data_IF_269468921974
#
_entry.id   IF_269468921974
#
_cell.length_a   1.000
_cell.length_b   1.000
_cell.length_c   1.000
_cell.angle_alpha   90.00
_cell.angle_beta   90.00
_cell.angle_gamma   90.00
#
_symmetry.space_group_name_H-M   'P 1'
#
loop_
_entity.id
_entity.type
_entity.pdbx_description
1 polymer ?
#
# COMPACT_ATOMS: atom_id res chain seq x y z
N UNK A 1 -27.55 -63.74 47.16
CA UNK A 1 -26.46 -64.82 45.42
C UNK A 1 -26.04 -63.45 44.47
N UNK A 2 -24.93 -62.56 44.39
CA UNK A 2 -24.04 -62.26 43.13
C UNK A 2 -24.51 -62.63 41.87
N UNK A 3 -24.98 -61.88 40.62
CA UNK A 3 -24.17 -62.12 39.61
C UNK A 3 -24.42 -60.39 38.94
N UNK A 4 -23.53 -60.08 39.01
CA UNK A 4 -22.94 -58.77 37.87
C UNK A 4 -22.66 -59.23 36.15
N UNK A 5 -23.15 -58.60 35.86
CA UNK A 5 -22.44 -58.16 34.17
C UNK A 5 -23.12 -56.95 33.70
N UNK A 6 -22.58 -55.56 33.18
CA UNK A 6 -21.88 -54.99 32.26
C UNK A 6 -22.21 -54.78 30.89
N UNK A 7 -22.46 -53.62 30.71
CA UNK A 7 -22.36 -52.78 29.55
C UNK A 7 -22.63 -51.46 29.21
N UNK A 8 -22.35 -50.32 29.46
CA UNK A 8 -21.73 -49.45 28.96
C UNK A 8 -22.46 -48.89 27.48
N UNK A 9 -22.54 -47.44 27.65
CA UNK A 9 -22.80 -46.62 26.30
C UNK A 9 -23.30 -45.64 26.69
N UNK A 10 -23.89 -44.19 26.77
CA UNK A 10 -22.73 -43.43 26.20
C UNK A 10 -23.71 -41.75 27.07
N UNK A 11 -22.04 -41.21 27.26
CA UNK A 11 -22.17 -39.92 28.28
C UNK A 11 -21.93 -39.02 26.72
N UNK A 12 -23.71 -37.75 26.73
CA UNK A 12 -23.64 -36.83 26.21
C UNK A 12 -24.00 -36.20 27.53
N UNK A 13 -22.05 -35.10 27.01
CA UNK A 13 -22.15 -33.89 27.98
C UNK A 13 -22.04 -32.69 27.34
N UNK A 14 -23.69 -32.27 26.65
CA UNK A 14 -23.62 -30.78 26.24
C UNK A 14 -22.93 -29.94 26.89
N UNK A 15 -21.47 -29.73 26.30
CA UNK A 15 -20.55 -28.01 26.72
C UNK A 15 -21.28 -27.33 25.95
N UNK A 16 -21.86 -26.82 26.43
CA UNK A 16 -22.38 -25.08 25.91
C UNK A 16 -20.92 -24.15 26.17
N UNK A 17 -20.27 -24.17 24.98
CA UNK A 17 -19.28 -23.11 24.91
C UNK A 17 -19.93 -21.77 23.90
N UNK A 18 -19.86 -20.75 24.31
CA UNK A 18 -20.61 -19.77 24.32
C UNK A 18 -18.90 -19.54 23.22
N UNK A 19 -18.86 -19.34 22.24
CA UNK A 19 -17.81 -18.39 21.72
C UNK A 19 -18.09 -17.14 21.67
N UNK A 20 -17.98 -16.83 22.40
CA UNK A 20 -17.32 -14.42 22.19
C UNK A 20 -16.56 -14.71 21.01
N UNK A 21 -17.49 -14.45 19.78
CA UNK A 21 -17.02 -13.80 18.75
C UNK A 21 -16.24 -12.64 19.40
N UNK A 22 -14.65 -12.91 19.57
CA UNK A 22 -13.74 -11.68 19.76
C UNK A 22 -13.65 -10.99 17.92
N UNK A 23 -14.42 -10.08 18.17
CA UNK A 23 -14.00 -9.15 16.34
C UNK A 23 -12.44 -8.42 16.73
N UNK A 24 -11.85 -8.95 17.28
CA UNK A 24 -10.28 -8.27 17.26
C UNK A 24 -9.64 -8.89 16.44
N UNK A 25 -9.94 -8.82 15.14
CA UNK A 25 -8.83 -9.06 13.81
C UNK A 25 -8.26 -8.09 14.10
N UNK A 26 -7.21 -8.00 14.69
CA UNK A 26 -6.14 -6.88 13.66
C UNK A 26 -6.35 -7.33 12.19
N UNK A 27 -6.51 -5.94 12.22
CA UNK A 27 -7.28 -5.83 10.54
C UNK A 27 -5.01 -5.43 10.56
N UNK A 28 -4.57 -6.65 9.61
CA UNK A 28 -3.49 -7.28 9.44
C UNK A 28 -3.19 -5.46 8.23
N UNK A 29 -2.43 -4.74 8.26
CA UNK A 29 -2.39 -3.99 7.94
C UNK A 29 -1.63 -4.38 6.45
N UNK A 30 -2.43 -3.76 5.05
CA UNK A 30 -2.18 -3.89 4.57
C UNK A 30 -0.45 -3.87 3.50
N UNK A 31 0.15 -4.70 4.49
CA UNK A 31 1.48 -3.92 4.35
C UNK A 31 2.05 -4.51 3.07
N UNK A 32 2.96 -3.33 2.53
CA UNK A 32 4.21 -3.73 1.82
C UNK A 32 4.70 -4.59 0.55
N UNK A 33 3.50 -4.03 -0.13
CA UNK A 33 4.13 -4.80 -1.56
C UNK A 33 4.91 -3.73 -2.37
N UNK A 34 4.69 -2.53 -2.03
CA UNK A 34 6.13 -1.77 -3.00
C UNK A 34 6.76 -0.96 -2.13
N UNK A 35 6.80 -0.94 -0.91
CA UNK A 35 7.60 -0.32 0.06
C UNK A 35 8.93 -0.47 -0.57
N UNK A 36 9.62 1.21 -0.45
CA UNK A 36 11.14 1.02 -1.18
C UNK A 36 11.34 2.31 -2.12
N UNK A 37 12.18 2.28 -2.95
CA UNK A 37 13.16 3.34 -3.56
C UNK A 37 12.59 2.64 -5.11
N UNK A 38 11.78 3.35 -5.61
CA UNK A 38 11.46 3.17 -7.39
C UNK A 38 11.84 4.25 -8.15
N UNK A 39 13.11 3.78 -8.82
CA UNK A 39 13.66 4.94 -9.86
C UNK A 39 13.03 4.87 -11.06
N UNK A 40 12.27 5.91 -11.60
CA UNK A 40 12.14 6.23 -13.14
C UNK A 40 12.78 6.87 -13.93
N UNK A 41 13.61 6.55 -14.78
CA UNK A 41 14.48 7.00 -16.17
C UNK A 41 13.84 7.09 -17.05
N UNK A 42 14.34 8.27 -17.51
CA UNK A 42 14.10 8.35 -19.19
C UNK A 42 15.59 9.14 -19.65
N UNK A 43 15.75 9.36 -20.58
CA UNK A 43 17.18 9.96 -21.75
C UNK A 43 17.72 11.43 -20.36
N UNK A 44 16.86 12.32 -20.08
CA UNK A 44 17.14 13.78 -20.13
C UNK A 44 15.98 13.34 -18.69
N UNK A 45 15.31 13.11 -17.94
CA UNK A 45 14.84 13.07 -16.79
C UNK A 45 14.72 11.81 -16.17
N UNK A 46 15.22 12.20 -14.61
CA UNK A 46 15.04 10.88 -13.40
C UNK A 46 14.40 11.32 -12.31
N UNK A 47 13.98 10.59 -11.69
CA UNK A 47 12.68 10.79 -10.59
C UNK A 47 13.33 9.41 -9.12
N UNK A 48 13.18 9.57 -7.88
CA UNK A 48 12.65 8.33 -7.36
C UNK A 48 10.97 8.59 -6.95
N UNK A 49 10.82 7.54 -6.65
CA UNK A 49 9.21 7.17 -6.80
C UNK A 49 9.38 6.12 -4.98
N UNK A 50 10.09 6.88 -3.92
CA UNK A 50 10.20 6.18 -2.67
C UNK A 50 8.19 6.31 -2.33
N UNK A 51 8.43 4.44 -1.47
CA UNK A 51 6.77 4.28 -0.83
C UNK A 51 7.66 3.86 0.79
N UNK A 52 7.17 4.57 1.87
CA UNK A 52 7.48 4.02 2.96
C UNK A 52 6.04 4.04 3.80
N UNK A 53 6.13 3.25 5.21
CA UNK A 53 5.20 3.15 5.91
C UNK A 53 5.55 4.31 7.25
N UNK A 54 4.42 4.96 7.34
CA UNK A 54 4.47 6.20 8.23
C UNK A 54 3.46 6.10 9.02
N UNK A 55 3.82 6.80 10.16
CA UNK A 55 2.89 6.78 11.39
C UNK A 55 1.88 7.82 11.41
N UNK A 56 0.80 8.48 10.63
CA UNK A 56 -0.26 9.67 10.75
C UNK A 56 -1.43 9.38 11.02
N UNK A 57 -1.82 10.27 11.22
CA UNK A 57 -3.16 9.85 12.05
C UNK A 57 -3.62 9.25 13.41
N UNK A 58 -3.03 8.51 13.81
CA UNK A 58 -2.63 7.39 14.73
C UNK A 58 -2.88 5.88 14.17
N UNK A 59 -2.63 5.65 13.00
CA UNK A 59 -2.24 4.28 12.50
C UNK A 59 -1.22 4.71 11.39
N UNK A 60 -0.58 3.24 11.38
CA UNK A 60 -0.02 2.80 10.34
C UNK A 60 -0.31 2.74 8.91
N UNK A 61 0.20 3.58 7.85
CA UNK A 61 0.25 3.70 6.46
C UNK A 61 0.95 3.66 5.92
N UNK A 62 1.07 3.15 4.46
CA UNK A 62 1.88 3.24 3.05
C UNK A 62 0.95 5.23 2.91
N UNK A 63 2.57 5.26 2.63
CA UNK A 63 2.73 7.06 1.96
C UNK A 63 3.64 6.99 0.74
N UNK A 64 3.23 7.63 -0.08
CA UNK A 64 4.20 7.64 -1.54
C UNK A 64 4.96 9.35 -1.36
N UNK A 65 5.65 9.37 -2.18
CA UNK A 65 6.41 10.69 -2.56
C UNK A 65 7.21 10.71 -3.57
N UNK A 66 7.27 11.26 -4.92
CA UNK A 66 8.10 11.23 -5.90
C UNK A 66 9.29 12.36 -5.84
N UNK A 67 10.12 12.02 -6.60
CA UNK A 67 11.46 13.65 -5.88
C UNK A 67 12.42 13.35 -6.86
N UNK A 68 12.04 14.17 -7.96
CA UNK A 68 12.88 14.56 -9.02
C UNK A 68 14.21 15.29 -8.62
N UNK A 69 15.21 14.18 -10.02
CA UNK A 69 16.96 14.18 -9.45
C UNK A 69 17.48 15.08 -10.77
N UNK A 70 16.64 14.91 -11.73
CA UNK A 70 17.17 15.22 -12.75
C UNK A 70 16.15 15.93 -13.95
N UNK A 71 16.55 17.10 -14.34
CA UNK A 71 15.28 17.66 -14.62
C UNK A 71 15.25 18.34 -16.62
N UNK A 72 16.57 18.34 -16.71
CA UNK A 72 16.76 18.79 -18.18
C UNK A 72 16.29 20.40 -18.16
N UNK A 73 17.13 21.61 -17.16
CA UNK A 73 16.75 22.38 -17.00
C UNK A 73 15.18 22.88 -16.61
N UNK A 74 14.74 21.87 -15.91
CA UNK A 74 13.17 22.10 -15.54
C UNK A 74 11.79 21.81 -16.49
N UNK A 75 12.85 21.26 -17.74
CA UNK A 75 11.94 20.97 -18.98
C UNK A 75 10.85 19.65 -18.72
N UNK A 76 11.65 18.67 -17.84
CA UNK A 76 11.02 17.53 -17.37
C UNK A 76 9.89 17.90 -16.80
N UNK A 77 8.54 17.23 -16.99
CA UNK A 77 7.43 17.00 -15.81
C UNK A 77 7.42 16.26 -15.01
N UNK A 78 6.70 15.44 -14.15
CA UNK A 78 6.69 15.23 -13.41
C UNK A 78 5.45 15.11 -12.30
N UNK A 79 4.81 13.59 -12.43
CA UNK A 79 2.86 14.29 -12.12
C UNK A 79 2.91 12.42 -11.59
N UNK A 80 2.13 13.06 -10.25
CA UNK A 80 1.90 12.00 -9.48
C UNK A 80 -0.10 12.13 -9.69
N UNK A 81 -0.72 10.88 -9.96
CA UNK A 81 -1.62 10.57 -10.11
C UNK A 81 -2.81 9.49 -9.18
N UNK A 82 -3.92 10.59 -8.85
CA UNK A 82 -4.45 9.06 -7.48
C UNK A 82 -5.95 8.72 -8.68
N UNK A 83 -5.80 7.49 -8.96
CA UNK A 83 -7.12 6.92 -9.60
C UNK A 83 -7.02 7.62 -10.86
N UNK A 84 -6.21 7.96 -11.71
CA UNK A 84 -6.36 8.63 -13.17
C UNK A 84 -6.31 9.76 -13.06
N UNK A 85 -6.66 10.60 -11.84
CA UNK A 85 -6.86 12.33 -11.98
C UNK A 85 -5.43 12.54 -11.23
N UNK A 86 -5.02 13.57 -11.93
CA UNK A 86 -3.81 14.55 -11.43
C UNK A 86 -3.90 14.26 -9.84
N UNK A 87 -2.96 14.35 -9.20
CA UNK A 87 -2.76 14.32 -7.84
C UNK A 87 -2.09 16.15 -7.49
N UNK A 88 -0.43 15.65 -7.88
CA UNK A 88 0.21 16.90 -8.10
C UNK A 88 0.85 16.63 -9.38
N UNK A 89 1.96 17.83 -9.94
CA UNK A 89 2.46 18.18 -10.94
C UNK A 89 3.92 18.44 -10.46
N UNK A 90 4.89 18.75 -10.90
CA UNK A 90 6.12 19.25 -10.75
C UNK A 90 7.32 19.76 -12.01
N UNK A 91 8.07 20.57 -12.37
CA UNK A 91 9.16 20.47 -13.09
C UNK A 91 10.78 20.17 -12.21
N UNK A 92 10.39 19.92 -11.07
CA UNK A 92 11.82 19.60 -10.45
C UNK A 92 11.50 19.62 -8.82
N UNK A 93 10.51 20.50 -7.85
CA UNK A 93 10.31 20.05 -6.80
C UNK A 93 9.86 18.40 -6.51
N UNK A 94 10.04 18.09 -5.09
CA UNK A 94 9.49 16.73 -4.22
C UNK A 94 8.26 16.69 -4.38
N UNK A 95 7.22 15.92 -4.47
CA UNK A 95 5.87 15.86 -4.31
C UNK A 95 5.41 16.05 -2.55
N UNK A 96 6.10 15.54 -1.86
CA UNK A 96 5.58 15.48 -0.60
C UNK A 96 5.14 14.04 -0.32
N UNK A 97 4.83 13.56 0.87
CA UNK A 97 4.03 12.63 1.16
C UNK A 97 2.84 12.36 0.97
N UNK A 98 2.04 11.12 0.18
CA UNK A 98 0.90 10.96 -0.14
C UNK A 98 0.18 10.01 0.44
N UNK A 99 -0.87 10.08 0.94
CA UNK A 99 -1.29 8.87 1.56
C UNK A 99 -1.91 7.70 0.27
N UNK A 100 -1.57 6.55 0.18
CA UNK A 100 -1.92 5.86 -0.99
C UNK A 100 -2.56 4.30 -0.37
N UNK A 101 -2.98 4.36 0.87
CA UNK A 101 -3.91 3.23 1.21
C UNK A 101 -5.31 3.43 0.86
N UNK A 102 -6.59 2.48 1.97
CA UNK A 102 -7.44 2.11 0.69
C UNK A 102 -8.19 3.81 0.39
N UNK A 103 -8.10 2.79 -0.99
CA UNK A 103 -9.31 3.64 -1.96
C UNK A 103 -8.51 4.79 -2.81
N UNK A 104 -7.39 4.57 -3.12
CA UNK A 104 -6.24 5.51 -3.44
C UNK A 104 -5.57 4.58 -4.72
N UNK A 105 -5.51 4.99 -5.88
CA UNK A 105 -4.57 4.43 -6.69
C UNK A 105 -3.01 5.52 -7.28
N UNK A 106 -2.14 5.18 -6.41
CA UNK A 106 -0.84 6.87 -6.79
C UNK A 106 -0.36 6.30 -7.53
N UNK A 107 -0.44 6.79 -8.88
CA UNK A 107 0.86 6.60 -10.33
C UNK A 107 2.14 8.10 -10.14
N UNK A 108 3.02 7.46 -10.27
CA UNK A 108 4.11 8.29 -10.78
C UNK A 108 4.49 8.35 -12.56
N UNK A 109 4.60 9.57 -12.95
CA UNK A 109 4.77 9.57 -14.21
C UNK A 109 5.43 10.59 -14.67
N UNK A 110 6.95 10.33 -15.37
CA UNK A 110 7.56 11.43 -16.00
C UNK A 110 7.67 11.58 -17.35
N UNK A 111 7.50 13.17 -17.92
CA UNK A 111 7.44 13.64 -19.44
C UNK A 111 8.25 13.54 -19.79
N UNK A 112 8.95 13.48 -20.60
CA UNK A 112 10.12 14.32 -21.45
C UNK A 112 9.74 15.62 -21.97
N UNK A 113 10.10 16.52 -22.26
CA UNK A 113 9.86 17.41 -23.15
C UNK A 113 9.61 17.33 -24.66
N UNK A 114 9.86 16.54 -24.86
CA UNK A 114 9.78 15.67 -26.35
C UNK A 114 8.98 14.82 -26.23
N UNK A 115 8.47 13.75 -25.29
CA UNK A 115 8.06 12.59 -25.71
C UNK A 115 6.56 12.99 -25.01
N UNK A 116 5.38 12.63 -25.44
CA UNK A 116 4.37 12.38 -25.72
C UNK A 116 3.50 11.07 -24.81
N UNK A 117 4.30 10.16 -24.23
CA UNK A 117 4.23 9.00 -24.12
C UNK A 117 5.31 9.36 -22.48
N UNK A 118 4.60 9.09 -21.32
CA UNK A 118 5.28 9.21 -20.14
C UNK A 118 6.18 8.01 -19.65
N UNK A 119 6.83 7.93 -18.90
CA UNK A 119 7.41 6.85 -17.83
C UNK A 119 6.98 6.66 -17.22
N UNK A 120 6.19 5.61 -16.97
CA UNK A 120 5.33 5.59 -15.93
C UNK A 120 6.39 4.52 -15.00
N UNK A 121 6.27 5.07 -13.45
CA UNK A 121 6.58 4.37 -12.21
C UNK A 121 5.72 3.00 -11.85
N UNK A 122 6.06 2.92 -10.07
CA UNK A 122 5.32 2.09 -10.32
C UNK A 122 3.72 3.00 -9.95
N UNK A 123 2.35 1.96 -9.99
CA UNK A 123 1.37 2.58 -9.50
C UNK A 123 1.08 2.15 -7.83
N UNK A 124 0.93 2.47 -6.72
CA UNK A 124 0.23 1.61 -5.77
C UNK A 124 -0.89 2.22 -5.39
#
# INVERSE_FOLDING_TARGET
MLTRRTSLRSAVAILGVGAAIALCSPSTPAFAANEGDHWIYTPNCAADQEVQLQFVNGAWHDEQELNPTVTDNGQCEFVLTDNGAPLWHSNGGGSGWWYDGPGHKICAIIYEPADTRGALGICN
#
